data_IF_493294614200
#
_entry.id   IF_493294614200
#
_cell.length_a   1.000
_cell.length_b   1.000
_cell.length_c   1.000
_cell.angle_alpha   90.00
_cell.angle_beta   90.00
_cell.angle_gamma   90.00
#
_symmetry.space_group_name_H-M   'P 1'
#
loop_
_entity.id
_entity.type
_entity.pdbx_description
1 polymer ?
#
# COMPACT_ATOMS: atom_id res chain seq x y z
N UNK A 1 12.95 -1.85 -13.25
CA UNK A 1 12.87 -3.39 -12.62
C UNK A 1 14.02 -4.34 -11.94
N UNK A 2 14.72 -4.25 -12.79
CA UNK A 2 16.14 -5.53 -12.78
C UNK A 2 17.03 -5.12 -11.24
N UNK A 3 16.99 -3.85 -10.84
CA UNK A 3 17.06 -3.04 -9.61
C UNK A 3 16.31 -4.10 -8.61
N UNK A 4 15.36 -3.88 -8.69
CA UNK A 4 14.18 -4.22 -7.80
C UNK A 4 14.02 -5.60 -7.49
N UNK A 5 14.31 -7.14 -8.63
CA UNK A 5 14.32 -8.25 -8.78
C UNK A 5 15.02 -8.44 -8.02
N UNK A 6 16.56 -7.77 -8.18
CA UNK A 6 17.69 -7.86 -7.01
C UNK A 6 17.70 -7.73 -5.53
N UNK A 7 16.64 -6.54 -5.58
CA UNK A 7 16.28 -6.41 -3.62
C UNK A 7 15.17 -7.36 -3.82
N UNK A 8 14.23 -8.05 -4.42
CA UNK A 8 13.50 -9.18 -3.72
C UNK A 8 14.69 -10.68 -3.16
N UNK A 9 15.23 -10.93 -4.52
CA UNK A 9 16.11 -11.92 -4.03
C UNK A 9 16.93 -11.72 -2.85
N UNK A 10 17.62 -10.56 -2.64
CA UNK A 10 18.38 -10.43 -1.55
C UNK A 10 17.74 -10.61 -0.11
N UNK A 11 16.33 -9.67 0.02
CA UNK A 11 15.98 -9.65 0.68
C UNK A 11 15.09 -11.04 1.31
N UNK A 12 14.88 -11.78 0.53
CA UNK A 12 14.68 -13.01 0.48
C UNK A 12 16.07 -13.74 1.07
N UNK A 13 17.34 -13.55 1.11
CA UNK A 13 18.19 -14.77 1.60
C UNK A 13 18.78 -15.16 0.45
N UNK A 14 18.23 -15.10 -0.76
CA UNK A 14 18.28 -16.37 -1.77
C UNK A 14 19.57 -15.73 -2.66
N UNK A 15 20.13 -16.71 -3.21
CA UNK A 15 21.26 -16.68 -4.49
C UNK A 15 20.65 -16.93 -5.57
N UNK A 16 21.08 -16.44 -7.05
CA UNK A 16 20.28 -16.69 -8.17
C UNK A 16 20.16 -17.61 -8.77
N UNK A 17 20.55 -19.09 -8.34
CA UNK A 17 20.40 -20.27 -8.54
C UNK A 17 18.81 -20.61 -7.77
N UNK A 18 18.51 -20.14 -6.27
CA UNK A 18 17.68 -20.42 -5.62
C UNK A 18 16.54 -19.67 -6.55
N UNK A 19 16.60 -18.53 -6.23
CA UNK A 19 15.45 -17.89 -7.27
C UNK A 19 14.99 -18.52 -8.29
N UNK A 20 15.93 -19.23 -9.38
CA UNK A 20 15.63 -19.29 -10.51
C UNK A 20 14.60 -20.73 -10.51
N UNK A 21 15.17 -21.76 -9.22
CA UNK A 21 14.39 -22.94 -8.78
C UNK A 21 13.17 -22.13 -8.50
N UNK A 22 12.98 -21.44 -7.71
CA UNK A 22 11.37 -21.17 -7.15
C UNK A 22 10.42 -20.45 -8.59
N UNK A 23 11.69 -19.72 -9.71
CA UNK A 23 10.74 -19.42 -10.81
C UNK A 23 10.44 -20.10 -12.04
N UNK A 24 11.03 -21.41 -11.57
CA UNK A 24 10.90 -22.70 -12.39
C UNK A 24 11.63 -22.15 -13.81
N UNK A 25 13.10 -21.50 -13.97
CA UNK A 25 13.69 -20.92 -15.20
C UNK A 25 15.21 -21.41 -14.43
N UNK A 26 16.07 -20.98 -15.11
CA UNK A 26 17.74 -20.67 -15.23
C UNK A 26 18.14 -19.62 -14.74
N UNK A 27 19.59 -19.68 -13.75
CA UNK A 27 20.09 -18.73 -12.96
C UNK A 27 20.88 -18.36 -14.06
N UNK A 28 21.26 -18.07 -15.38
CA UNK A 28 21.62 -17.09 -16.47
C UNK A 28 20.06 -16.61 -17.01
N UNK A 29 18.76 -16.86 -16.69
CA UNK A 29 18.02 -16.25 -16.74
C UNK A 29 17.84 -15.16 -15.57
N UNK A 30 18.11 -15.23 -14.62
CA UNK A 30 17.52 -14.38 -13.55
C UNK A 30 18.52 -13.64 -13.19
N UNK A 31 19.94 -13.87 -14.08
CA UNK A 31 21.23 -12.84 -14.38
C UNK A 31 20.50 -11.58 -15.15
N UNK A 32 20.28 -12.28 -16.39
CA UNK A 32 19.25 -11.33 -17.35
C UNK A 32 18.10 -10.86 -16.99
N UNK A 33 17.30 -11.20 -15.51
CA UNK A 33 15.97 -10.29 -15.18
C UNK A 33 16.27 -9.27 -14.27
N UNK A 34 17.77 -9.60 -13.50
CA UNK A 34 18.48 -8.08 -12.72
C UNK A 34 19.28 -7.13 -13.56
N UNK A 35 19.45 -7.46 -15.09
CA UNK A 35 20.24 -6.44 -15.67
C UNK A 35 18.67 -5.73 -16.69
N UNK A 36 17.96 -6.02 -16.60
CA UNK A 36 16.51 -5.30 -17.20
C UNK A 36 15.81 -6.18 -18.46
N UNK A 37 16.38 -7.60 -18.47
CA UNK A 37 15.16 -7.94 -19.11
C UNK A 37 13.57 -8.54 -18.70
N UNK A 38 12.72 -8.05 -19.00
CA UNK A 38 11.43 -8.35 -18.58
C UNK A 38 11.11 -10.16 -18.74
N UNK A 39 10.96 -10.38 -17.36
CA UNK A 39 10.34 -11.57 -17.25
C UNK A 39 8.83 -11.97 -17.81
N UNK A 40 8.72 -13.47 -18.43
CA UNK A 40 7.11 -13.47 -18.75
C UNK A 40 6.33 -13.17 -17.43
N UNK A 41 4.64 -13.00 -18.04
CA UNK A 41 3.92 -12.80 -16.80
C UNK A 41 3.98 -14.02 -15.58
N UNK A 42 3.71 -14.84 -15.81
CA UNK A 42 4.08 -15.61 -14.92
C UNK A 42 5.28 -16.11 -13.86
N UNK A 43 6.24 -15.58 -14.07
CA UNK A 43 7.88 -15.40 -13.54
C UNK A 43 7.39 -13.68 -12.63
N UNK A 44 6.34 -13.08 -13.35
CA UNK A 44 6.33 -11.92 -12.75
C UNK A 44 5.61 -11.72 -11.34
N UNK A 45 4.54 -13.00 -11.37
CA UNK A 45 3.44 -13.11 -10.46
C UNK A 45 4.73 -14.20 -9.38
N UNK A 46 5.23 -15.08 -9.81
CA UNK A 46 6.42 -15.24 -8.81
C UNK A 46 7.11 -14.77 -8.07
N UNK A 47 7.65 -13.82 -9.20
CA UNK A 47 8.18 -12.53 -8.06
C UNK A 47 7.84 -11.69 -7.13
N UNK A 48 6.65 -11.54 -7.37
CA UNK A 48 6.10 -10.87 -6.78
C UNK A 48 5.05 -11.32 -5.45
N UNK A 49 5.20 -12.58 -5.10
CA UNK A 49 5.25 -13.53 -4.33
C UNK A 49 5.99 -14.20 -3.43
N UNK A 50 7.19 -13.96 -3.75
CA UNK A 50 8.51 -13.90 -3.36
C UNK A 50 9.25 -12.81 -2.47
N UNK A 51 8.74 -11.64 -3.34
CA UNK A 51 8.57 -10.30 -3.04
C UNK A 51 7.73 -9.75 -1.84
N UNK A 52 6.65 -10.47 -1.27
CA UNK A 52 5.40 -9.86 -0.39
C UNK A 52 5.03 -8.91 -1.44
N UNK A 53 4.92 -8.16 -2.23
CA UNK A 53 4.79 -7.12 -3.07
C UNK A 53 3.86 -7.13 -4.30
N UNK A 54 3.34 -6.16 -5.32
CA UNK A 54 2.79 -6.49 -6.65
C UNK A 54 3.27 -6.54 -7.48
N UNK A 55 2.97 -6.95 -8.70
CA UNK A 55 3.87 -6.98 -9.85
C UNK A 55 3.86 -5.76 -10.84
N UNK A 56 3.00 -5.01 -10.42
CA UNK A 56 3.29 -3.53 -10.65
C UNK A 56 4.39 -2.74 -10.39
N UNK A 57 4.40 -3.04 -8.75
CA UNK A 57 5.68 -2.79 -7.81
C UNK A 57 7.36 -3.34 -8.54
N UNK A 58 7.15 -4.73 -8.89
CA UNK A 58 8.36 -5.31 -9.65
C UNK A 58 8.64 -4.72 -10.46
N UNK A 59 7.49 -4.03 -11.66
CA UNK A 59 8.01 -3.20 -12.76
C UNK A 59 8.29 -2.10 -13.01
N UNK A 60 7.41 -0.78 -11.72
CA UNK A 60 7.41 0.16 -11.72
C UNK A 60 8.25 1.02 -10.76
N UNK A 61 8.30 0.00 -9.58
CA UNK A 61 8.56 0.64 -8.30
C UNK A 61 7.59 1.62 -7.14
N UNK A 62 6.30 1.37 -7.87
CA UNK A 62 5.23 1.94 -7.25
C UNK A 62 4.10 1.30 -7.56
N UNK A 63 2.75 0.92 -6.24
CA UNK A 63 2.10 0.38 -6.43
C UNK A 63 0.41 1.33 -6.95
N UNK A 64 -0.39 0.28 -7.78
CA UNK A 64 -1.45 0.87 -8.76
C UNK A 64 -2.22 1.81 -7.89
N UNK A 65 -2.42 1.43 -6.30
CA UNK A 65 -3.25 1.42 -5.37
C UNK A 65 -3.40 2.52 -4.59
N UNK A 66 -2.08 3.52 -4.49
CA UNK A 66 -1.50 4.65 -3.60
C UNK A 66 -0.60 5.19 -4.24
N UNK A 67 -0.16 5.00 -5.06
CA UNK A 67 1.71 4.94 -5.63
C UNK A 67 2.72 5.38 -4.48
N UNK A 68 2.52 3.95 -3.29
CA UNK A 68 3.79 4.25 -2.60
C UNK A 68 4.93 3.07 -3.23
N UNK A 69 5.89 3.84 -2.73
CA UNK A 69 7.38 3.43 -2.78
C UNK A 69 7.69 1.98 -2.22
N UNK A 70 7.20 2.10 -1.09
CA UNK A 70 7.09 1.07 -0.28
C UNK A 70 7.08 -0.63 -1.15
N UNK A 71 8.00 -1.48 -0.84
CA UNK A 71 7.90 -2.93 -1.38
C UNK A 71 6.54 -3.59 -0.48
N UNK A 72 6.03 -3.56 0.44
CA UNK A 72 5.00 -4.09 1.05
C UNK A 72 3.99 -4.27 0.94
N UNK A 73 3.29 -5.31 0.44
CA UNK A 73 1.87 -5.26 -0.30
C UNK A 73 0.99 -4.96 1.16
N UNK A 74 0.57 -4.31 1.04
CA UNK A 74 -0.56 -3.60 1.80
C UNK A 74 -1.59 -5.10 2.56
N UNK A 75 -1.63 -4.97 3.36
CA UNK A 75 -2.27 -5.99 4.95
C UNK A 75 -3.47 -6.34 4.20
N UNK A 76 -3.88 -7.90 4.23
CA UNK A 76 -5.57 -7.69 4.02
C UNK A 76 -6.45 -7.14 5.05
N UNK A 77 -6.13 -6.71 5.80
CA UNK A 77 -7.42 -5.39 6.74
C UNK A 77 -7.76 -4.46 5.98
N UNK A 78 -6.41 -3.25 5.39
CA UNK A 78 -6.15 -2.58 4.62
C UNK A 78 -6.80 -2.93 3.05
N UNK A 79 -6.71 -3.74 2.75
CA UNK A 79 -7.68 -3.73 1.47
C UNK A 79 -8.86 -4.23 1.89
N UNK A 80 -9.43 -5.01 2.52
CA UNK A 80 -10.59 -5.29 3.05
C UNK A 80 -11.60 -3.95 3.20
N UNK A 81 -11.12 -2.80 4.11
CA UNK A 81 -11.08 -1.60 5.00
C UNK A 81 -11.38 -0.98 3.35
N UNK A 82 -10.27 -0.62 2.71
CA UNK A 82 -10.62 0.14 1.42
C UNK A 82 -11.60 -0.42 0.86
N UNK A 83 -11.97 -1.59 0.40
CA UNK A 83 -13.19 -2.29 -0.20
C UNK A 83 -14.67 -1.80 -0.06
N UNK A 84 -14.80 -1.77 1.60
CA UNK A 84 -15.90 -1.19 2.09
C UNK A 84 -16.14 0.41 1.99
N UNK A 85 -14.93 0.79 2.51
CA UNK A 85 -15.03 2.49 1.89
C UNK A 85 -15.58 2.54 0.02
N UNK A 86 -14.85 1.96 -0.41
CA UNK A 86 -15.15 2.60 -2.07
C UNK A 86 -16.94 2.52 -2.10
N UNK A 87 -17.46 1.58 -1.35
CA UNK A 87 -19.24 1.36 -1.16
C UNK A 87 -20.11 2.72 -1.27
N UNK A 88 -19.06 3.81 -0.75
CA UNK A 88 -19.78 4.77 -0.16
C UNK A 88 -20.07 5.81 -1.29
N UNK A 89 -21.66 6.76 -1.39
CA UNK A 89 -21.76 7.79 -1.89
C UNK A 89 -20.77 8.90 -1.89
N UNK A 90 -20.49 9.79 -2.62
CA UNK A 90 -20.55 11.47 -2.51
C UNK A 90 -20.55 11.95 -1.39
N UNK A 91 -21.89 11.70 -0.79
CA UNK A 91 -22.18 12.48 0.24
C UNK A 91 -20.88 11.97 1.57
N UNK A 92 -21.08 11.10 1.61
CA UNK A 92 -20.65 9.89 3.08
C UNK A 92 -19.76 9.85 2.96
N UNK A 93 -18.40 9.80 1.50
CA UNK A 93 -17.47 10.06 1.56
C UNK A 93 -16.53 11.28 1.63
N UNK A 94 -17.75 12.68 1.49
CA UNK A 94 -17.37 13.76 2.17
C UNK A 94 -17.52 14.17 3.94
N UNK A 95 -18.30 13.12 4.27
CA UNK A 95 -18.80 13.21 6.10
C UNK A 95 -17.34 12.41 6.28
N UNK A 96 -17.11 11.55 6.05
CA UNK A 96 -15.68 10.76 6.08
C UNK A 96 -14.30 11.54 6.48
N UNK A 97 -14.54 12.37 5.23
CA UNK A 97 -12.86 12.64 5.10
C UNK A 97 -13.19 13.97 6.70
N UNK A 98 -14.11 14.58 6.78
CA UNK A 98 -14.47 15.30 7.66
C UNK A 98 -13.85 14.93 9.01
N UNK A 99 -14.77 13.63 9.43
CA UNK A 99 -14.97 12.84 10.29
C UNK A 99 -13.17 12.20 10.77
N UNK A 100 -12.33 11.88 9.57
CA UNK A 100 -11.21 11.70 9.71
C UNK A 100 -9.95 13.21 10.11
N UNK A 101 -10.28 14.09 9.72
CA UNK A 101 -9.94 15.38 9.86
C UNK A 101 -9.99 15.89 11.63
N UNK A 102 -11.33 15.70 11.70
CA UNK A 102 -11.65 15.93 13.30
C UNK A 102 -10.59 15.12 14.07
N UNK A 103 -10.98 13.74 14.19
CA UNK A 103 -9.76 12.44 14.79
C UNK A 103 -8.66 12.71 14.70
N UNK A 104 -7.88 13.17 13.81
CA UNK A 104 -6.64 13.07 13.29
C UNK A 104 -6.00 14.63 13.85
N UNK A 105 -7.08 15.72 14.08
CA UNK A 105 -6.71 16.88 15.21
C UNK A 105 -7.10 16.94 16.67
N UNK A 106 -7.43 15.79 16.79
CA UNK A 106 -8.04 15.25 18.85
C UNK A 106 -6.94 14.61 19.13
N UNK A 107 -6.42 13.40 17.96
CA UNK A 107 -5.48 12.69 18.48
C UNK A 107 -3.54 14.00 18.41
N UNK A 108 -3.69 14.85 17.72
CA UNK A 108 -2.31 15.79 17.53
C UNK A 108 -2.33 16.62 19.06
N UNK A 109 -3.73 17.28 19.23
CA UNK A 109 -3.50 17.83 20.40
C UNK A 109 -3.25 16.63 21.98
N UNK A 110 -3.77 15.86 21.41
CA UNK A 110 -3.51 14.38 23.06
C UNK A 110 -1.99 13.97 22.75
N UNK A 111 -1.74 13.87 21.72
CA UNK A 111 -0.05 13.92 22.02
C UNK A 111 0.60 15.16 21.59
N UNK A 112 0.74 16.38 22.01
CA UNK A 112 1.09 17.71 22.38
C UNK A 112 0.78 17.83 23.56
N UNK A 113 -0.27 17.00 24.28
CA UNK A 113 -0.50 17.58 25.97
C UNK A 113 0.47 16.18 26.37
N UNK A 114 1.75 15.37 26.67
CA UNK A 114 2.32 14.59 27.40
C UNK A 114 2.35 15.05 28.31
N UNK A 115 2.82 16.40 28.77
CA UNK A 115 3.48 17.54 29.92
C UNK A 115 2.34 17.94 30.81
N UNK A 116 0.84 17.40 30.39
CA UNK A 116 -0.17 18.15 31.64
C UNK A 116 -0.66 16.98 32.00
N UNK A 117 -0.16 16.75 33.22
CA UNK A 117 -0.96 15.69 34.39
C UNK A 117 -2.24 15.15 34.56
N UNK A 118 -3.07 16.59 34.22
CA UNK A 118 -4.80 16.07 34.18
C UNK A 118 -5.23 15.46 32.65
N UNK A 119 -4.23 15.66 31.64
CA UNK A 119 -5.06 14.53 30.47
C UNK A 119 -4.69 13.25 30.61
N UNK A 120 -4.17 12.72 31.40
CA UNK A 120 -3.48 11.31 31.69
C UNK A 120 -5.09 10.54 32.68
N UNK A 121 -6.01 11.34 33.23
CA UNK A 121 -6.77 11.13 34.41
C UNK A 121 -8.31 10.63 33.37
N UNK A 122 -8.58 11.14 32.17
CA UNK A 122 -9.93 10.65 31.27
C UNK A 122 -9.31 9.32 30.71
N UNK A 123 -10.40 8.40 31.00
CA UNK A 123 -10.50 6.98 30.28
C UNK A 123 -10.31 7.22 29.11
N UNK A 124 -11.05 8.20 28.42
CA UNK A 124 -11.35 8.43 26.79
C UNK A 124 -10.29 8.71 26.63
N UNK A 125 -9.44 9.77 26.55
CA UNK A 125 -8.47 10.50 26.25
C UNK A 125 -7.32 8.95 26.16
N UNK A 126 -7.24 8.18 27.17
CA UNK A 126 -6.58 7.03 27.23
C UNK A 126 -6.70 6.15 26.17
N UNK A 127 -8.08 5.82 26.19
CA UNK A 127 -8.35 5.14 25.02
C UNK A 127 -8.72 5.46 23.60
N UNK A 128 -8.96 6.43 23.33
CA UNK A 128 -8.42 7.18 22.07
C UNK A 128 -7.24 7.27 21.94
N UNK A 129 -6.08 7.96 22.69
CA UNK A 129 -4.51 7.25 22.35
C UNK A 129 -4.27 6.05 21.72
N UNK A 130 -4.88 5.04 22.65
CA UNK A 130 -4.31 3.43 22.59
C UNK A 130 -5.20 3.30 21.43
N UNK A 131 -6.38 3.17 20.69
CA UNK A 131 -7.28 2.99 19.53
C UNK A 131 -6.54 3.64 18.34
N UNK A 132 -6.25 5.17 18.62
CA UNK A 132 -5.83 6.38 16.99
C UNK A 132 -4.61 5.88 16.67
N UNK A 133 -3.58 5.21 17.44
CA UNK A 133 -2.38 4.96 16.48
C UNK A 133 -2.51 4.15 15.14
N UNK A 134 -2.90 2.52 15.35
CA UNK A 134 -3.34 1.69 14.52
C UNK A 134 -3.83 1.95 13.85
N UNK A 135 -5.77 1.91 14.29
CA UNK A 135 -6.85 2.08 13.87
C UNK A 135 -6.82 3.34 12.53
N UNK A 136 -6.52 4.79 12.89
CA UNK A 136 -6.12 5.53 12.18
C UNK A 136 -5.21 5.56 11.13
N UNK A 137 -3.99 5.16 11.56
CA UNK A 137 -3.34 4.40 9.84
C UNK A 137 -3.45 3.47 9.15
N UNK A 138 -4.11 2.32 9.63
CA UNK A 138 -5.11 1.69 8.68
C UNK A 138 -6.01 2.04 7.94
N UNK A 139 -6.91 2.98 8.96
CA UNK A 139 -8.51 3.55 8.00
C UNK A 139 -7.83 4.98 6.80
N UNK A 140 -6.81 5.59 7.41
CA UNK A 140 -5.98 6.52 6.05
C UNK A 140 -4.90 5.73 5.11
N UNK A 141 -5.09 4.85 5.20
CA UNK A 141 -4.03 4.13 4.29
C UNK A 141 -5.62 3.39 3.45
N UNK A 142 -6.24 2.97 4.30
CA UNK A 142 -7.17 2.78 3.37
C UNK A 142 -8.24 3.72 2.34
N UNK A 143 -7.82 4.78 3.04
CA UNK A 143 -9.08 6.04 2.41
C UNK A 143 -7.94 6.46 1.68
N UNK A 144 -6.83 6.62 1.36
CA UNK A 144 -5.81 7.35 0.19
C UNK A 144 -5.89 6.09 -0.86
N UNK A 145 -5.86 5.11 -0.57
CA UNK A 145 -6.06 3.75 -1.60
C UNK A 145 -7.18 3.74 -2.64
N UNK A 146 -8.65 3.97 -1.84
CA UNK A 146 -9.71 4.29 -2.17
C UNK A 146 -10.04 5.36 -3.39
N UNK A 147 -9.30 6.70 -2.82
CA UNK A 147 -9.32 7.58 -3.74
C UNK A 147 -8.21 7.78 -4.89
N UNK A 148 -6.93 7.32 -5.00
CA UNK A 148 -6.27 6.86 -5.81
C UNK A 148 -6.66 6.05 -6.90
N UNK A 149 -7.52 5.32 -6.58
CA UNK A 149 -8.21 4.27 -7.23
C UNK A 149 -9.51 4.76 -7.75
N UNK A 150 -10.43 5.88 -7.71
CA UNK A 150 -11.35 6.61 -7.96
C UNK A 150 -10.86 7.47 -9.09
N UNK A 151 -9.86 8.65 -8.74
CA UNK A 151 -8.89 9.51 -9.52
C UNK A 151 -8.46 8.77 -10.67
N UNK A 152 -8.07 7.46 -10.96
CA UNK A 152 -7.48 6.96 -12.06
C UNK A 152 -8.50 6.03 -12.54
N UNK A 153 -9.70 5.39 -12.37
CA UNK A 153 -10.70 5.28 -12.74
C UNK A 153 -10.97 6.22 -13.73
N UNK A 154 -11.63 6.95 -12.94
CA UNK A 154 -12.32 8.40 -14.09
C UNK A 154 -11.35 9.08 -15.01
N UNK A 155 -10.01 8.76 -14.68
CA UNK A 155 -9.15 9.70 -15.99
C UNK A 155 -9.28 8.69 -16.86
N UNK A 156 -9.31 7.17 -16.77
CA UNK A 156 -9.18 6.17 -18.14
C UNK A 156 -10.25 6.41 -18.65
N UNK A 157 -11.60 6.46 -17.88
CA UNK A 157 -12.86 6.64 -18.46
C UNK A 157 -12.98 8.29 -19.25
N UNK A 158 -12.54 8.96 -18.86
CA UNK A 158 -12.50 10.25 -19.59
C UNK A 158 -11.88 10.11 -21.40
N UNK A 159 -10.46 9.39 -20.54
CA UNK A 159 -9.70 8.92 -21.84
C UNK A 159 -10.21 8.14 -22.71
N UNK A 160 -10.84 7.53 -22.85
CA UNK A 160 -11.64 6.40 -23.28
C UNK A 160 -12.77 6.96 -24.21
N UNK A 161 -13.44 8.00 -23.45
CA UNK A 161 -14.72 9.05 -24.06
C UNK A 161 -13.99 9.86 -25.11
N UNK A 162 -12.60 10.31 -24.98
CA UNK A 162 -12.06 11.27 -25.94
C UNK A 162 -11.22 10.57 -27.00
N UNK A 163 -11.22 9.52 -27.25
CA UNK A 163 -10.61 8.42 -28.17
C UNK A 163 -11.56 7.83 -29.18
N UNK A 164 -12.88 8.27 -28.90
CA UNK A 164 -14.63 7.61 -29.90
C UNK A 164 -14.94 8.45 -30.07
#
# INVERSE_FOLDING_TARGET
MGRRIRQIRLGAGLRQWELARILGTTQSAVHKYEHGVVPEPRRLIELARVGETSVEWVLTGEHWENGATDRARLSTEILDTARCLCTLDERSRQTMDEALRIVREAVSVLEGRDSDPVTQLSPHSAALKAHAGETLELLERAWKIQRAVLERVTRDAKKRLAQG
#
